data_IF_918474046840
#
_entry.id   IF_918474046840
#
_cell.length_a   1.000
_cell.length_b   1.000
_cell.length_c   1.000
_cell.angle_alpha   90.00
_cell.angle_beta   90.00
_cell.angle_gamma   90.00
#
_symmetry.space_group_name_H-M   'P 1'
#
loop_
_entity.id
_entity.type
_entity.pdbx_description
1 polymer ?
#
# COMPACT_ATOMS: atom_id res chain seq x y z
N UNK A 1 -4.41 4.38 -9.57
CA UNK A 1 -5.16 4.80 -9.29
C UNK A 1 -5.82 5.83 -10.52
N UNK A 2 -5.71 6.24 -11.35
CA UNK A 2 -6.22 6.45 -12.84
C UNK A 2 -7.27 6.08 -12.71
N UNK A 3 -7.16 4.75 -13.31
CA UNK A 3 -8.05 3.72 -13.68
C UNK A 3 -9.29 3.47 -12.95
N UNK A 4 -8.94 3.28 -11.54
CA UNK A 4 -10.58 3.59 -11.13
C UNK A 4 -10.99 4.48 -10.57
N UNK A 5 -10.08 5.28 -10.57
CA UNK A 5 -10.91 6.92 -10.61
C UNK A 5 -11.88 6.89 -11.75
N UNK A 6 -11.37 6.34 -12.77
CA UNK A 6 -11.94 6.83 -14.12
C UNK A 6 -13.56 5.92 -14.28
N UNK A 7 -13.07 4.49 -13.15
CA UNK A 7 -14.41 3.09 -13.58
C UNK A 7 -15.83 4.14 -12.90
N UNK A 8 -14.96 4.74 -11.48
CA UNK A 8 -16.23 5.45 -10.04
C UNK A 8 -16.88 6.78 -11.07
N UNK A 9 -16.03 7.53 -11.65
CA UNK A 9 -16.29 8.74 -12.82
C UNK A 9 -17.60 8.37 -14.06
N UNK A 10 -17.10 7.17 -14.36
CA UNK A 10 -17.55 6.42 -15.35
C UNK A 10 -19.09 6.02 -14.86
N UNK A 11 -18.89 5.32 -14.10
CA UNK A 11 -20.04 4.23 -13.76
C UNK A 11 -21.23 5.22 -12.92
N UNK A 12 -20.83 5.52 -11.98
CA UNK A 12 -21.30 5.89 -10.91
C UNK A 12 -22.79 7.36 -11.65
N UNK A 13 -23.97 7.40 -11.42
CA UNK A 13 -24.65 7.90 -11.77
C UNK A 13 -24.91 9.08 -10.67
N UNK A 14 -24.14 9.54 -10.09
CA UNK A 14 -24.38 10.98 -9.25
C UNK A 14 -23.12 11.18 -8.69
N UNK A 15 -23.63 12.73 -8.57
CA UNK A 15 -22.89 13.82 -7.74
C UNK A 15 -21.67 14.48 -8.87
N UNK A 16 -20.77 15.42 -8.49
CA UNK A 16 -20.05 15.66 -9.38
C UNK A 16 -18.50 14.61 -10.37
N UNK A 17 -18.19 14.92 -11.16
CA UNK A 17 -17.28 14.14 -11.38
C UNK A 17 -16.03 14.33 -10.14
N UNK A 18 -15.95 14.88 -9.58
CA UNK A 18 -15.21 14.92 -8.17
C UNK A 18 -15.41 14.42 -6.89
N UNK A 19 -16.79 14.28 -6.93
CA UNK A 19 -17.38 13.33 -5.84
C UNK A 19 -17.07 12.28 -6.08
N UNK A 20 -17.57 11.47 -7.33
CA UNK A 20 -17.51 10.48 -8.05
C UNK A 20 -15.54 9.72 -7.46
N UNK A 21 -15.28 10.98 -8.07
CA UNK A 21 -13.19 10.05 -8.06
C UNK A 21 -13.05 9.98 -6.38
N UNK A 22 -13.66 10.87 -5.48
CA UNK A 22 -13.51 11.00 -4.09
C UNK A 22 -13.87 9.75 -3.66
N UNK A 23 -14.96 9.31 -3.75
CA UNK A 23 -15.84 8.17 -3.49
C UNK A 23 -15.02 6.73 -3.74
N UNK A 24 -13.96 6.74 -5.09
CA UNK A 24 -12.64 5.39 -5.07
C UNK A 24 -12.10 5.98 -3.97
N UNK A 25 -11.45 6.95 -3.61
CA UNK A 25 -10.50 6.95 -2.55
C UNK A 25 -11.38 6.36 -1.11
N UNK A 26 -12.56 6.75 -0.80
CA UNK A 26 -13.46 6.34 0.32
C UNK A 26 -13.58 4.90 0.29
N UNK A 27 -13.87 4.46 -0.53
CA UNK A 27 -13.89 2.53 -1.03
C UNK A 27 -12.62 1.83 -0.98
N UNK A 28 -11.34 2.45 -1.25
CA UNK A 28 -10.19 2.11 -1.26
C UNK A 28 -9.73 2.18 0.80
N UNK A 29 -10.20 2.89 1.27
CA UNK A 29 -9.92 3.48 2.47
C UNK A 29 -10.60 2.59 3.31
N UNK A 30 -11.85 2.35 3.30
CA UNK A 30 -12.78 1.04 4.38
C UNK A 30 -11.94 0.10 3.49
N UNK A 31 -11.95 -0.31 2.00
CA UNK A 31 -11.18 -1.67 1.82
C UNK A 31 -10.39 -1.97 2.94
N UNK A 32 -8.84 -0.95 2.82
CA UNK A 32 -8.08 -0.55 3.80
C UNK A 32 -8.13 -1.01 5.06
N UNK A 33 -9.12 -0.38 5.87
CA UNK A 33 -9.42 -0.94 7.18
C UNK A 33 -10.12 -2.29 7.61
N UNK A 34 -10.87 -2.71 6.29
CA UNK A 34 -11.62 -4.04 6.36
C UNK A 34 -10.37 -5.27 6.30
N UNK A 35 -9.09 -5.09 5.54
CA UNK A 35 -8.15 -6.17 5.33
C UNK A 35 -7.19 -6.12 6.56
N UNK A 36 -7.20 -4.60 7.32
CA UNK A 36 -6.54 -4.39 8.79
C UNK A 36 -7.19 -5.51 9.45
N UNK A 37 -8.58 -5.05 9.65
CA UNK A 37 -9.13 -6.01 10.57
C UNK A 37 -9.00 -7.26 10.21
N UNK A 38 -9.20 -7.59 9.09
CA UNK A 38 -8.47 -9.42 8.87
C UNK A 38 -7.56 -9.53 9.29
N UNK A 39 -6.73 -8.96 9.30
CA UNK A 39 -5.13 -9.29 9.26
C UNK A 39 -5.05 -9.43 10.98
N UNK A 40 -5.34 -8.43 11.71
CA UNK A 40 -5.40 -8.63 13.12
C UNK A 40 -6.25 -9.55 13.64
N UNK A 41 -7.40 -9.68 13.37
CA UNK A 41 -8.46 -11.02 13.65
C UNK A 41 -7.37 -12.50 13.26
N UNK A 42 -6.69 -12.51 12.30
CA UNK A 42 -6.13 -13.77 11.97
C UNK A 42 -4.94 -13.72 12.87
N UNK A 43 -3.95 -13.15 12.84
CA UNK A 43 -2.82 -13.11 13.92
C UNK A 43 -3.33 -13.58 15.03
N UNK A 44 -4.53 -12.83 15.51
CA UNK A 44 -4.78 -12.47 17.10
C UNK A 44 -5.71 -14.05 17.72
N UNK A 45 -6.82 -13.84 16.73
CA UNK A 45 -7.35 -14.70 17.07
C UNK A 45 -8.76 -14.17 17.30
N UNK A 46 -8.87 -12.42 17.66
CA UNK A 46 -9.17 -11.90 18.18
C UNK A 46 -10.33 -10.93 17.39
N UNK A 47 -11.63 -10.64 17.23
CA UNK A 47 -12.47 -9.90 16.58
C UNK A 47 -12.50 -8.26 17.22
N UNK A 48 -12.31 -8.38 18.46
CA UNK A 48 -12.64 -6.77 19.31
C UNK A 48 -10.92 -6.59 18.89
N UNK A 49 -9.66 -7.26 18.77
CA UNK A 49 -8.34 -6.60 18.42
C UNK A 49 -8.51 -5.95 16.85
N UNK A 50 -9.26 -6.79 15.97
CA UNK A 50 -9.45 -6.11 15.11
C UNK A 50 -10.53 -5.03 14.58
N UNK A 51 -11.33 -5.09 15.55
CA UNK A 51 -12.41 -3.83 15.16
C UNK A 51 -11.64 -2.48 15.42
N UNK A 52 -11.15 -2.59 16.66
CA UNK A 52 -10.23 -1.96 17.66
C UNK A 52 -9.33 -1.15 16.96
N UNK A 53 -8.03 -1.77 16.00
CA UNK A 53 -6.91 -1.95 14.80
C UNK A 53 -7.90 -1.14 13.92
N UNK A 54 -9.14 -1.47 13.24
CA UNK A 54 -9.63 -0.84 11.95
C UNK A 54 -10.38 0.62 12.17
N UNK A 55 -10.42 0.97 13.44
CA UNK A 55 -11.58 2.08 14.02
C UNK A 55 -10.00 2.58 13.85
N UNK A 56 -9.11 2.57 14.71
CA UNK A 56 -7.93 3.47 15.27
C UNK A 56 -7.24 3.74 14.07
N UNK A 57 -7.39 2.81 12.78
CA UNK A 57 -6.79 3.30 11.40
C UNK A 57 -7.67 3.83 10.62
N UNK A 58 -9.29 3.40 10.97
CA UNK A 58 -9.91 4.47 9.73
C UNK A 58 -10.57 6.22 9.84
N UNK A 59 -10.68 6.45 11.65
CA UNK A 59 -10.61 7.36 12.17
C UNK A 59 -9.72 8.14 12.46
N UNK A 60 -7.84 7.82 12.13
CA UNK A 60 -6.84 8.58 12.25
C UNK A 60 -6.48 10.06 11.21
N UNK A 61 -6.53 11.03 11.80
CA UNK A 61 -6.88 12.11 10.90
C UNK A 61 -6.32 12.01 9.51
N UNK A 62 -5.30 11.81 9.60
CA UNK A 62 -4.33 11.27 8.28
C UNK A 62 -4.88 10.52 7.15
N UNK A 63 -5.29 9.64 7.50
CA UNK A 63 -6.14 8.65 6.76
C UNK A 63 -7.61 8.91 6.59
N UNK A 64 -8.51 9.88 6.96
CA UNK A 64 -10.03 10.49 6.79
C UNK A 64 -9.61 11.20 6.26
N UNK A 65 -8.35 12.06 6.23
CA UNK A 65 -8.32 13.21 4.76
C UNK A 65 -7.85 12.69 3.40
N UNK A 66 -7.28 12.10 3.69
CA UNK A 66 -7.07 10.72 2.22
C UNK A 66 -8.17 10.01 2.05
N UNK A 67 -9.10 9.88 2.78
CA UNK A 67 -10.24 8.82 2.07
C UNK A 67 -11.08 9.65 2.03
N UNK A 68 -11.26 11.03 1.49
CA UNK A 68 -12.14 12.51 0.95
C UNK A 68 -11.84 12.64 0.38
N UNK A 69 -10.51 12.68 0.13
CA UNK A 69 -9.38 13.44 -1.48
C UNK A 69 -9.43 12.51 -2.38
N UNK A 70 -9.39 12.46 -3.71
CA UNK A 70 -9.18 11.88 -4.96
C UNK A 70 -7.27 12.27 -5.00
N UNK A 71 -6.96 10.92 -4.33
CA UNK A 71 -5.18 10.87 -4.47
C UNK A 71 -4.83 9.20 -4.18
N UNK A 72 -3.71 9.40 -4.65
CA UNK A 72 -3.21 7.76 -4.58
C UNK A 72 -2.80 7.50 -3.61
N UNK A 73 -2.82 7.43 -2.03
CA UNK A 73 -2.41 7.37 -0.45
C UNK A 73 -3.78 6.52 -0.05
N UNK A 74 -4.94 6.56 -0.59
CA UNK A 74 -6.04 5.37 -0.28
C UNK A 74 -5.83 4.46 -0.76
N UNK A 75 -5.91 3.97 -2.30
CA UNK A 75 -5.50 2.49 -2.87
C UNK A 75 -3.99 2.46 -2.07
N UNK A 76 -2.94 3.29 -1.86
CA UNK A 76 -1.82 2.59 -1.50
C UNK A 76 -1.95 1.67 -0.26
N UNK A 77 -2.46 2.17 0.62
CA UNK A 77 -3.09 1.55 2.19
C UNK A 77 -3.88 0.73 1.97
N UNK A 78 -4.57 0.55 1.06
CA UNK A 78 -5.28 -0.74 0.72
C UNK A 78 -4.37 -2.13 0.33
N UNK A 79 -3.30 -1.80 -0.68
CA UNK A 79 -2.62 -2.89 -0.81
C UNK A 79 -1.58 -2.94 0.17
N UNK A 80 -1.06 -1.98 0.78
CA UNK A 80 -0.18 -2.46 2.06
C UNK A 80 -0.97 -2.93 3.49
N UNK A 81 -2.43 -3.21 3.15
CA UNK A 81 -3.48 -3.85 4.81
C UNK A 81 -3.71 -4.91 3.84
N UNK A 82 -3.47 -4.94 2.30
CA UNK A 82 -3.53 -6.77 1.62
C UNK A 82 -2.54 -7.34 1.77
N UNK A 83 -1.30 -6.71 1.60
CA UNK A 83 -0.16 -7.61 1.56
C UNK A 83 0.36 -7.86 3.04
N UNK A 84 0.00 -6.55 3.99
CA UNK A 84 0.19 -7.43 5.67
C UNK A 84 -0.63 -8.58 5.69
N UNK A 85 -2.10 -8.41 5.52
CA UNK A 85 -3.28 -9.45 5.95
C UNK A 85 -2.60 -11.01 5.06
N UNK A 86 -2.05 -10.58 3.41
CA UNK A 86 -1.61 -11.63 3.03
C UNK A 86 -0.36 -12.58 3.25
N UNK A 87 0.33 -11.66 4.26
CA UNK A 87 1.68 -11.85 5.21
C UNK A 87 1.52 -12.61 6.31
N UNK A 88 0.23 -12.22 6.96
CA UNK A 88 -0.41 -13.10 8.37
C UNK A 88 -1.37 -14.49 8.04
N UNK A 89 -1.42 -14.43 6.68
CA UNK A 89 -2.33 -15.43 6.14
C UNK A 89 -1.38 -16.70 6.05
N UNK A 90 -0.37 -16.59 5.26
CA UNK A 90 1.06 -17.29 4.95
C UNK A 90 1.79 -17.49 5.84
N UNK A 91 2.06 -16.96 7.26
CA UNK A 91 2.50 -17.27 8.35
C UNK A 91 1.71 -18.30 8.97
N UNK A 92 0.22 -18.02 9.19
CA UNK A 92 -0.21 -19.33 10.24
C UNK A 92 -0.78 -20.56 9.06
N UNK A 93 -0.92 -20.52 7.61
CA UNK A 93 -0.98 -21.50 7.14
C UNK A 93 -0.15 -21.47 5.32
N UNK A 94 1.00 -21.63 5.31
CA UNK A 94 1.63 -20.92 4.10
C UNK A 94 1.40 -22.36 3.05
N UNK A 95 0.81 -21.50 1.85
CA UNK A 95 0.32 -21.46 0.59
C UNK A 95 0.86 -20.97 -0.67
N UNK A 96 1.03 -21.84 -1.96
CA UNK A 96 1.57 -21.28 -2.76
C UNK A 96 0.57 -20.05 -3.18
N UNK A 97 -0.60 -20.62 -3.44
CA UNK A 97 -1.53 -19.39 -3.82
C UNK A 97 -1.76 -18.36 -2.74
N UNK A 98 -1.21 -18.80 -1.73
CA UNK A 98 -1.46 -17.17 -1.20
C UNK A 98 0.00 -16.44 -1.11
N UNK A 99 1.36 -17.33 -1.43
CA UNK A 99 2.68 -16.45 -2.28
C UNK A 99 2.46 -16.03 -3.31
N UNK A 100 1.33 -16.28 -4.97
CA UNK A 100 0.96 -15.97 -5.30
C UNK A 100 0.32 -14.73 -5.48
N UNK A 101 -0.67 -15.06 -4.98
CA UNK A 101 -1.62 -13.96 -4.31
C UNK A 101 -0.62 -12.53 -4.08
N UNK A 102 -0.17 -12.67 -2.97
CA UNK A 102 0.85 -11.62 -2.48
C UNK A 102 2.22 -11.31 -3.14
N UNK A 103 2.67 -12.09 -4.24
CA UNK A 103 3.68 -11.43 -5.47
C UNK A 103 3.25 -10.70 -6.39
N UNK A 104 1.76 -11.05 -6.76
CA UNK A 104 0.64 -10.84 -7.67
C UNK A 104 0.28 -8.94 -7.10
N UNK A 105 0.20 -8.43 -5.70
CA UNK A 105 -0.21 -7.57 -4.99
C UNK A 105 1.12 -6.46 -5.10
N UNK A 106 2.35 -7.54 -4.58
CA UNK A 106 3.17 -6.83 -4.83
C UNK A 106 3.57 -5.80 -5.97
N UNK A 107 3.20 -6.82 -7.17
CA UNK A 107 3.92 -5.72 -8.53
C UNK A 107 3.14 -4.80 -8.58
N UNK A 108 1.23 -5.35 -8.29
CA UNK A 108 0.75 -4.12 -8.57
C UNK A 108 1.06 -2.33 -7.25
N UNK A 109 1.01 -3.44 -6.60
CA UNK A 109 1.21 -2.06 -5.55
C UNK A 109 2.37 -0.99 -5.93
N UNK A 110 3.43 -1.62 -6.50
CA UNK A 110 4.40 -1.03 -6.98
C UNK A 110 4.18 0.00 -8.24
N UNK A 111 2.90 -0.34 -9.00
CA UNK A 111 2.52 0.55 -10.25
C UNK A 111 1.90 1.91 -9.47
N UNK A 112 1.29 1.81 -8.08
CA UNK A 112 0.55 2.84 -7.45
C UNK A 112 1.55 3.93 -7.13
N UNK A 113 2.15 3.74 -6.06
CA UNK A 113 3.21 4.70 -5.39
C UNK A 113 4.45 3.93 -4.54
N UNK A 114 5.69 4.73 -4.89
CA UNK A 114 6.92 3.93 -4.34
C UNK A 114 7.47 3.41 -2.93
N UNK A 115 6.47 4.74 -2.08
CA UNK A 115 7.15 4.17 -0.72
C UNK A 115 6.01 2.91 -0.40
N UNK A 116 5.44 2.11 -1.22
CA UNK A 116 4.90 0.86 -0.79
C UNK A 116 6.23 -0.25 -0.74
N UNK A 117 7.74 -0.05 -1.14
CA UNK A 117 8.97 -0.60 -0.80
C UNK A 117 9.14 -1.15 0.44
N UNK A 118 8.46 -0.02 1.04
CA UNK A 118 8.91 -0.42 2.81
C UNK A 118 7.85 -1.09 3.21
N UNK A 119 7.02 -1.95 2.47
CA UNK A 119 6.05 -3.10 2.87
C UNK A 119 6.74 -4.26 2.18
N UNK A 120 6.72 -3.80 0.89
CA UNK A 120 6.74 -5.06 -0.11
C UNK A 120 8.36 -5.39 0.06
N UNK A 121 9.38 -5.39 0.77
CA UNK A 121 10.89 -5.53 0.71
C UNK A 121 10.78 -6.71 1.76
N UNK A 122 10.07 -6.34 3.02
CA UNK A 122 10.11 -6.87 4.13
C UNK A 122 9.13 -8.08 4.45
N UNK A 123 8.07 -7.47 3.76
CA UNK A 123 7.01 -8.79 3.81
C UNK A 123 7.46 -9.61 2.55
N UNK A 124 7.80 -9.79 1.32
CA UNK A 124 8.92 -10.52 0.31
C UNK A 124 10.22 -11.61 1.09
N UNK A 125 10.83 -10.86 2.41
CA UNK A 125 11.70 -11.69 2.86
C UNK A 125 11.62 -12.06 3.65
N UNK A 126 10.30 -11.91 4.52
CA UNK A 126 9.57 -12.96 5.19
C UNK A 126 8.99 -13.75 4.76
N UNK A 127 8.22 -13.85 3.90
CA UNK A 127 7.49 -14.92 3.22
C UNK A 127 8.62 -16.22 2.18
N UNK A 128 9.49 -15.59 1.76
CA UNK A 128 10.98 -16.23 0.93
C UNK A 128 11.46 -16.67 2.15
N UNK A 129 11.98 -16.25 3.46
CA UNK A 129 12.57 -16.91 4.60
C UNK A 129 11.43 -18.29 5.29
N UNK A 130 10.31 -18.10 5.17
CA UNK A 130 9.10 -18.88 5.84
C UNK A 130 9.09 -20.19 4.87
N UNK A 131 8.92 -19.75 3.46
CA UNK A 131 8.48 -20.54 2.33
C UNK A 131 9.89 -21.60 1.80
N UNK A 132 11.13 -21.31 2.36
CA UNK A 132 12.15 -21.71 2.03
C UNK A 132 12.58 -21.78 0.64
N UNK A 133 13.28 -23.04 0.96
CA UNK A 133 13.38 -23.97 -0.26
C UNK A 133 12.36 -24.65 -1.29
N UNK A 134 11.25 -25.08 -0.60
CA UNK A 134 10.15 -25.46 -1.40
C UNK A 134 9.44 -24.35 -2.25
N UNK A 135 9.60 -23.06 -1.76
CA UNK A 135 8.89 -22.16 -2.64
C UNK A 135 9.54 -22.00 -3.53
N UNK A 136 11.12 -22.52 -3.51
CA UNK A 136 12.06 -21.47 -4.49
C UNK A 136 12.37 -22.51 -5.84
N UNK A 137 11.24 -23.40 -5.67
CA UNK A 137 11.82 -24.30 -7.24
C UNK A 137 11.53 -23.89 -8.56
N UNK A 138 12.40 -24.38 -9.56
CA UNK A 138 11.84 -23.49 -10.61
C UNK A 138 10.43 -23.28 -11.43
N UNK A 139 9.60 -24.01 -11.17
CA UNK A 139 8.38 -23.74 -11.37
C UNK A 139 7.90 -22.63 -11.08
N UNK A 140 7.79 -22.56 -9.47
CA UNK A 140 7.24 -21.83 -8.31
C UNK A 140 7.82 -20.50 -8.74
N UNK A 141 9.46 -20.36 -9.02
CA UNK A 141 9.92 -18.98 -9.33
C UNK A 141 9.23 -18.68 -10.50
N UNK A 142 8.87 -19.68 -11.74
CA UNK A 142 8.61 -19.04 -12.90
C UNK A 142 7.24 -18.26 -12.47
N UNK A 143 6.10 -18.93 -11.61
CA UNK A 143 5.09 -18.33 -11.59
C UNK A 143 4.76 -17.15 -10.57
N UNK A 144 5.70 -17.03 -9.61
CA UNK A 144 6.34 -15.84 -8.47
C UNK A 144 6.03 -14.43 -9.78
N UNK A 145 7.17 -14.90 -10.52
CA UNK A 145 7.86 -13.94 -11.43
C UNK A 145 6.27 -13.68 -12.23
N UNK A 146 5.83 -15.07 -12.86
CA UNK A 146 4.42 -14.25 -13.72
C UNK A 146 3.60 -13.37 -12.45
N UNK A 147 3.36 -13.68 -11.77
CA UNK A 147 2.30 -13.22 -10.77
C UNK A 147 2.95 -11.37 -10.45
N UNK A 148 3.92 -11.28 -10.04
CA UNK A 148 4.29 -10.11 -10.27
C UNK A 148 4.53 -9.13 -11.82
N UNK A 149 4.79 -9.76 -12.81
CA UNK A 149 4.71 -9.49 -14.16
C UNK A 149 3.09 -8.78 -14.25
N UNK A 150 2.03 -10.00 -13.79
CA UNK A 150 0.93 -9.90 -13.64
C UNK A 150 0.46 -8.73 -13.57
N UNK A 151 0.88 -8.24 -11.99
CA UNK A 151 0.32 -7.06 -11.10
C UNK A 151 0.93 -6.09 -12.10
N UNK A 152 2.25 -5.65 -12.63
CA UNK A 152 2.28 -4.59 -13.31
C UNK A 152 2.44 -4.17 -14.53
N UNK A 153 1.08 -5.16 -14.86
CA UNK A 153 0.57 -4.77 -15.89
C UNK A 153 0.00 -2.96 -16.44
N UNK A 154 -0.19 -2.13 -14.96
CA UNK A 154 -0.69 -1.09 -15.11
C UNK A 154 0.69 -0.33 -16.16
N UNK A 155 1.27 -0.93 -15.46
CA UNK A 155 2.87 0.03 -16.54
C UNK A 155 2.67 -0.21 -17.80
N UNK A 156 2.74 -1.29 -17.94
CA UNK A 156 1.83 -1.64 -19.69
C UNK A 156 1.20 -0.90 -20.18
N UNK A 157 -0.14 -0.61 -19.47
CA UNK A 157 -0.92 -0.17 -20.03
C UNK A 157 -0.74 1.38 -20.58
N UNK A 158 -0.05 2.32 -19.31
CA UNK A 158 0.15 3.56 -19.61
C UNK A 158 1.10 3.54 -20.15
N UNK A 159 2.58 2.78 -20.90
CA UNK A 159 3.25 3.01 -21.91
C UNK A 159 2.61 3.08 -23.15
N UNK A 160 2.08 2.02 -23.20
CA UNK A 160 0.83 1.86 -24.61
C UNK A 160 0.02 3.09 -24.54
N UNK A 161 -0.92 3.88 -23.92
CA UNK A 161 -1.60 4.52 -23.83
C UNK A 161 -0.92 5.77 -24.07
N UNK A 162 0.52 5.97 -23.96
CA UNK A 162 1.20 7.22 -24.28
C UNK A 162 1.32 7.32 -25.53
N UNK A 163 1.73 6.19 -26.45
CA UNK A 163 1.57 6.52 -27.84
C UNK A 163 0.33 7.11 -28.11
N UNK A 164 -0.77 7.46 -27.72
CA UNK A 164 -1.76 8.10 -28.18
C UNK A 164 -1.55 9.98 -28.38
N UNK A 165 -0.43 10.29 -28.02
CA UNK A 165 0.32 11.82 -27.58
C UNK A 165 -1.10 12.64 -27.67
N UNK A 166 -2.07 11.91 -26.40
CA UNK A 166 -3.40 12.68 -26.00
C UNK A 166 -2.92 14.22 -25.59
N UNK A 167 -3.83 15.44 -25.62
CA UNK A 167 -3.40 16.54 -25.05
C UNK A 167 -3.50 16.16 -23.66
N UNK A 168 -2.53 17.21 -22.72
CA UNK A 168 -2.35 16.67 -21.66
C UNK A 168 -1.93 15.49 -20.85
N UNK A 169 -0.93 14.72 -21.66
CA UNK A 169 -0.64 13.76 -21.16
C UNK A 169 0.89 14.24 -20.95
N UNK A 170 1.62 13.58 -19.68
CA UNK A 170 2.92 13.53 -19.14
C UNK A 170 4.24 12.95 -19.07
N UNK A 171 5.19 13.02 -19.79
CA UNK A 171 6.15 12.93 -20.28
C UNK A 171 6.02 11.59 -21.90
N UNK A 172 6.32 10.96 -22.12
CA UNK A 172 6.94 10.35 -23.29
C UNK A 172 7.21 8.78 -22.86
N UNK A 173 6.33 7.67 -22.62
CA UNK A 173 6.81 6.15 -22.26
C UNK A 173 6.74 5.65 -23.46
N UNK A 174 6.97 6.06 -24.86
CA UNK A 174 6.73 5.21 -26.06
C UNK A 174 8.26 4.64 -26.23
N UNK A 175 9.54 5.21 -24.91
CA UNK A 175 10.74 4.93 -25.34
C UNK A 175 11.56 4.42 -24.47
N UNK A 176 12.36 3.72 -23.74
CA UNK A 176 13.34 3.34 -22.58
C UNK A 176 13.17 4.17 -22.00
N UNK A 177 14.44 5.60 -22.14
CA UNK A 177 14.52 6.65 -21.45
C UNK A 177 13.38 7.13 -21.01
N UNK A 178 12.35 7.63 -21.60
CA UNK A 178 10.91 8.07 -20.48
C UNK A 178 10.06 7.33 -20.09
N UNK A 179 10.20 6.00 -19.93
CA UNK A 179 9.75 5.05 -19.65
C UNK A 179 10.30 4.79 -18.32
N UNK A 180 12.05 4.72 -17.94
CA UNK A 180 12.36 4.28 -16.66
C UNK A 180 12.69 6.01 -15.97
N UNK A 181 12.06 7.18 -16.55
CA UNK A 181 12.05 8.68 -16.11
C UNK A 181 10.75 8.23 -15.93
N UNK A 182 9.80 7.81 -15.68
CA UNK A 182 8.34 8.07 -15.18
C UNK A 182 8.40 6.79 -13.87
N UNK A 183 9.28 5.23 -14.65
CA UNK A 183 9.22 4.52 -13.66
C UNK A 183 10.41 5.16 -12.46
N UNK A 184 11.23 5.58 -12.66
CA UNK A 184 12.24 6.08 -11.32
C UNK A 184 11.71 7.34 -10.79
N UNK A 185 10.60 8.18 -11.26
CA UNK A 185 9.99 9.58 -10.87
C UNK A 185 11.00 10.54 -11.01
N UNK A 186 12.15 10.52 -12.13
CA UNK A 186 13.06 11.08 -12.32
C UNK A 186 13.00 12.76 -12.02
N UNK A 187 11.65 13.53 -12.47
CA UNK A 187 11.11 14.32 -12.66
C UNK A 187 10.55 14.83 -11.34
N UNK A 188 10.35 14.25 -10.49
CA UNK A 188 10.08 14.25 -8.83
C UNK A 188 11.30 14.66 -7.67
N UNK A 189 12.41 14.06 -8.40
CA UNK A 189 13.22 13.93 -7.35
C UNK A 189 13.05 12.37 -7.12
N UNK A 190 13.90 11.36 -7.71
CA UNK A 190 13.83 9.66 -7.39
C UNK A 190 13.86 9.28 -5.68
N UNK A 191 14.53 10.08 -4.81
CA UNK A 191 14.92 9.89 -3.69
C UNK A 191 14.23 11.61 -3.23
N UNK A 192 13.46 12.11 -3.68
CA UNK A 192 12.77 12.92 -3.05
C UNK A 192 11.19 12.59 -2.50
N UNK A 193 10.68 13.05 -1.56
CA UNK A 193 9.42 12.89 -0.63
C UNK A 193 8.33 13.85 -1.92
N UNK A 194 9.26 15.03 -2.19
CA UNK A 194 8.26 16.24 -2.51
C UNK A 194 9.26 17.22 -3.48
N UNK A 195 8.83 17.71 -4.67
CA UNK A 195 8.95 18.30 -5.98
C UNK A 195 9.71 20.29 -5.46
N UNK A 196 9.45 19.88 -4.14
CA UNK A 196 9.19 21.86 -3.70
C UNK A 196 10.74 22.79 -3.49
N UNK A 197 10.39 24.40 -4.13
CA UNK A 197 11.80 24.20 -3.77
C UNK A 197 11.96 24.76 -2.09
N UNK A 198 11.16 24.38 -1.48
CA UNK A 198 12.09 24.75 0.33
C UNK A 198 13.00 23.67 0.52
N UNK A 199 13.72 24.02 0.29
CA UNK A 199 15.42 23.68 0.90
C UNK A 199 15.39 22.23 2.07
N UNK A 200 16.14 21.35 1.07
CA UNK A 200 17.06 20.60 1.92
C UNK A 200 17.13 20.01 3.09
N UNK A 201 16.08 20.02 4.13
CA UNK A 201 15.99 19.75 5.33
C UNK A 201 15.14 18.54 5.68
N UNK A 202 14.75 17.59 4.27
CA UNK A 202 13.95 16.48 5.14
C UNK A 202 14.63 15.92 6.03
N UNK A 203 14.29 16.04 7.71
CA UNK A 203 14.78 15.04 8.39
C UNK A 203 13.80 14.00 8.31
N UNK A 204 13.85 13.13 8.18
CA UNK A 204 13.20 11.28 8.30
C UNK A 204 12.89 11.94 9.47
N UNK A 205 13.58 11.87 10.84
CA UNK A 205 13.64 11.71 11.95
C UNK A 205 12.52 12.99 12.70
N UNK A 206 12.54 14.34 11.62
CA UNK A 206 11.39 15.19 12.15
C UNK A 206 10.06 14.89 11.77
N UNK A 207 10.12 13.94 10.67
CA UNK A 207 8.92 13.67 10.05
C UNK A 207 8.48 12.56 10.69
N UNK A 208 8.72 11.78 11.23
CA UNK A 208 8.44 10.91 12.35
C UNK A 208 8.02 10.79 13.58
N UNK A 209 8.77 11.85 13.91
CA UNK A 209 8.27 12.59 15.35
C UNK A 209 7.33 13.58 15.26
N UNK A 210 6.64 13.68 13.93
CA UNK A 210 5.61 14.36 13.76
C UNK A 210 4.61 13.68 13.62
N UNK A 211 4.58 12.66 13.03
CA UNK A 211 3.72 11.66 12.73
C UNK A 211 3.65 11.01 14.28
N UNK A 212 4.61 10.75 14.90
CA UNK A 212 4.50 9.86 16.51
C UNK A 212 3.61 11.06 17.26
N UNK A 213 3.81 12.38 17.27
CA UNK A 213 3.42 13.52 18.22
C UNK A 213 2.21 13.43 17.67
N UNK A 214 1.86 13.40 16.14
CA UNK A 214 -0.17 13.98 15.82
C UNK A 214 -0.36 12.83 15.97
N UNK A 215 -0.35 11.06 16.06
CA UNK A 215 -1.10 10.08 16.55
C UNK A 215 -1.39 10.14 17.66
N UNK A 216 -0.16 10.22 18.76
CA UNK A 216 -0.62 10.52 20.19
C UNK A 216 -2.03 11.26 20.79
N UNK A 217 -1.75 12.67 19.87
CA UNK A 217 -2.58 13.56 20.37
C UNK A 217 -4.01 13.18 19.45
N UNK A 218 -4.10 13.01 18.54
CA UNK A 218 -5.05 12.67 17.70
C UNK A 218 -5.95 11.24 18.68
N UNK A 219 -4.90 10.18 19.09
CA UNK A 219 -5.84 9.06 19.97
C UNK A 219 -5.85 9.35 21.39
N UNK A 220 -5.88 10.88 21.89
CA UNK A 220 -5.74 11.32 23.18
C UNK A 220 -4.94 10.52 23.95
N UNK A 221 -3.64 10.39 23.55
CA UNK A 221 -2.67 9.05 24.23
C UNK A 221 -3.34 7.60 24.31
N UNK A 222 -4.48 7.35 24.16
CA UNK A 222 -4.90 6.21 24.45
C UNK A 222 -4.43 5.18 23.62
N UNK A 223 -4.20 5.52 22.65
CA UNK A 223 -3.70 4.82 21.66
C UNK A 223 -2.14 4.06 21.68
N UNK A 224 -1.20 4.97 22.13
CA UNK A 224 0.00 5.01 22.24
C UNK A 224 0.08 4.08 23.95
N UNK A 225 -0.39 4.22 23.89
CA UNK A 225 -0.88 2.93 25.94
C UNK A 225 -1.00 1.63 25.50
N UNK A 226 -1.97 1.62 24.26
CA UNK A 226 -2.74 0.32 23.75
C UNK A 226 -1.04 -0.30 23.16
N UNK A 227 -0.69 0.69 22.18
CA UNK A 227 0.50 0.35 21.45
C UNK A 227 1.55 -0.40 22.14
N UNK A 228 2.57 0.32 23.38
CA UNK A 228 3.25 -0.11 24.19
C UNK A 228 2.68 -1.45 24.94
N UNK A 229 1.55 -1.42 25.36
CA UNK A 229 0.79 -3.09 26.20
C UNK A 229 1.12 -4.21 24.79
N UNK A 230 0.66 -3.89 23.97
CA UNK A 230 0.78 -4.42 22.46
C UNK A 230 2.42 -5.25 22.69
N UNK A 231 3.37 -4.51 22.33
CA UNK A 231 4.91 -5.03 22.14
C UNK A 231 5.27 -5.35 23.14
N UNK A 232 4.53 -5.04 24.59
CA UNK A 232 5.36 -5.37 25.67
C UNK A 232 4.48 -6.92 26.17
N UNK A 233 3.80 -7.03 25.82
CA UNK A 233 3.01 -8.52 25.92
C UNK A 233 2.99 -9.41 24.33
N UNK A 234 3.59 -9.13 23.26
CA UNK A 234 4.27 -10.22 22.44
C UNK A 234 5.55 -10.30 22.84
N UNK A 235 6.29 -9.45 23.46
CA UNK A 235 8.05 -9.22 23.67
C UNK A 235 7.74 -10.52 24.61
N UNK A 236 6.84 -10.43 26.03
CA UNK A 236 6.85 -11.11 27.33
C UNK A 236 6.39 -12.60 26.90
N UNK A 237 5.72 -12.88 25.28
CA UNK A 237 5.31 -14.13 24.70
C UNK A 237 6.73 -14.87 24.21
N UNK A 238 7.63 -14.15 23.19
CA UNK A 238 8.34 -15.03 22.33
C UNK A 238 9.97 -14.56 23.18
N UNK A 239 9.97 -14.47 24.53
CA UNK A 239 10.92 -14.92 25.61
C UNK A 239 10.56 -16.24 26.60
N UNK A 240 9.18 -16.77 25.76
CA UNK A 240 9.22 -18.58 26.15
C UNK A 240 9.66 -19.32 25.83
#
# INVERSE_FOLDING_TARGET
>A
YLFLSHLFTRFLPWGSPAARANASAAVCASGAAGMLFLAVEASTGSEVAGMFSAGMFAFGRLVWSYAIQSEVFALNNLFAATLFYLAVRYDGCPSDRTAYLGAFFCGLALTNQHTIVFYVFPITLYVLAKGGAPLLTPPKVGKLTASVLAGMLPYGIIAWRSSARLPGSWGDLTNLSGFLTHLLRREYGTFRLFAGAERGDHRFLYGLQRYCENFLEDSRYVGGGFALLGILLVAARSGR
#
